data_IF_609439857913
#
_entry.id   IF_609439857913
#
_cell.length_a   1.000
_cell.length_b   1.000
_cell.length_c   1.000
_cell.angle_alpha   90.00
_cell.angle_beta   90.00
_cell.angle_gamma   90.00
#
_symmetry.space_group_name_H-M   'P 1'
#
loop_
_entity.id
_entity.type
_entity.pdbx_description
1 polymer ?
#
# COMPACT_ATOMS: atom_id res chain seq x y z
N UNK A 1 -10.25 38.94 0.04
CA UNK A 1 -8.50 38.00 -0.39
C UNK A 1 -7.75 37.32 0.51
N UNK A 2 -7.57 37.75 1.64
CA UNK A 2 -6.89 37.06 2.73
C UNK A 2 -8.39 35.49 2.56
N UNK A 3 -9.67 35.59 3.03
CA UNK A 3 -10.50 35.15 3.34
C UNK A 3 -10.82 33.95 2.20
N UNK A 4 -10.59 34.04 1.00
CA UNK A 4 -10.64 33.32 -0.55
C UNK A 4 -9.44 32.71 -0.24
N UNK A 5 -8.38 32.86 0.50
CA UNK A 5 -7.34 31.94 0.14
C UNK A 5 -6.98 30.85 1.68
N UNK A 6 -8.08 31.50 2.54
CA UNK A 6 -8.02 30.22 3.50
C UNK A 6 -9.18 29.46 2.96
N UNK A 7 -10.29 29.50 2.24
CA UNK A 7 -11.24 28.55 1.72
C UNK A 7 -10.46 27.62 0.79
N UNK A 8 -9.38 28.37 -0.05
CA UNK A 8 -8.50 27.81 -0.98
C UNK A 8 -8.03 26.40 -0.40
N UNK A 9 -7.17 27.10 0.76
CA UNK A 9 -6.62 26.12 1.49
C UNK A 9 -6.71 25.14 2.18
N UNK A 10 -8.03 25.03 2.87
CA UNK A 10 -8.57 23.87 3.30
C UNK A 10 -9.46 22.85 2.08
N UNK A 11 -9.77 23.49 0.65
CA UNK A 11 -10.14 22.51 -0.08
C UNK A 11 -8.56 21.42 -0.78
N UNK A 12 -7.90 22.60 -0.67
CA UNK A 12 -6.43 21.70 -1.20
C UNK A 12 -6.09 20.35 0.21
N UNK A 13 -6.54 21.26 1.30
CA UNK A 13 -6.06 19.84 2.20
C UNK A 13 -6.88 18.73 2.50
N UNK A 14 -8.04 18.90 1.86
CA UNK A 14 -8.81 17.95 2.34
C UNK A 14 -9.08 17.16 0.97
N UNK A 15 -7.99 17.13 -0.83
CA UNK A 15 -7.80 15.85 -1.40
C UNK A 15 -6.81 15.10 -1.48
N UNK A 16 -5.65 15.28 -0.34
CA UNK A 16 -4.57 14.52 -0.31
C UNK A 16 -4.91 13.21 0.56
N UNK A 17 -5.98 12.95 1.29
CA UNK A 17 -6.44 12.24 2.21
C UNK A 17 -6.50 10.89 1.56
N UNK A 18 -7.04 10.50 0.16
CA UNK A 18 -7.69 9.33 -0.24
C UNK A 18 -7.36 8.51 -0.91
N UNK A 19 -6.16 7.74 0.04
CA UNK A 19 -5.51 6.44 -0.22
C UNK A 19 -6.94 5.91 0.06
N UNK A 20 -7.84 5.43 -1.06
CA UNK A 20 -8.49 4.14 -1.05
C UNK A 20 -7.85 3.14 -0.92
N UNK A 21 -8.05 2.32 0.21
CA UNK A 21 -7.87 0.73 0.69
C UNK A 21 -8.74 -0.03 -0.70
N UNK A 22 -8.22 -0.53 -1.58
CA UNK A 22 -8.94 -1.21 -2.61
C UNK A 22 -9.64 -2.37 -1.98
N UNK A 23 -10.89 -2.32 -1.71
CA UNK A 23 -11.82 -3.59 -1.16
C UNK A 23 -11.68 -4.25 -2.11
N UNK A 24 -11.44 -5.84 -1.56
CA UNK A 24 -11.76 -7.26 -2.83
C UNK A 24 -13.04 -7.28 -2.97
N UNK A 25 -13.69 -6.73 -4.73
CA UNK A 25 -14.62 -7.18 -4.99
C UNK A 25 -15.65 -8.19 -4.03
N UNK A 26 -15.09 -9.64 -3.90
CA UNK A 26 -15.70 -10.72 -3.21
C UNK A 26 -14.93 -11.46 -2.50
N UNK A 27 -15.60 -11.62 -1.35
CA UNK A 27 -14.60 -12.49 0.02
C UNK A 27 -13.77 -13.54 -0.29
N UNK A 28 -14.40 -14.62 -1.17
CA UNK A 28 -13.29 -15.62 -1.79
C UNK A 28 -12.31 -14.96 -2.77
N UNK A 29 -12.20 -13.87 -2.99
CA UNK A 29 -10.49 -13.29 -3.83
C UNK A 29 -10.07 -13.10 -2.52
N UNK A 30 -10.20 -13.10 -1.25
CA UNK A 30 -9.29 -12.84 -0.01
C UNK A 30 -8.48 -14.48 0.19
N UNK A 31 -7.36 -14.71 -0.46
CA UNK A 31 -6.99 -16.16 0.17
C UNK A 31 -6.06 -16.28 0.13
N UNK A 32 -5.09 -16.72 1.29
CA UNK A 32 -3.67 -17.38 1.28
C UNK A 32 -3.19 -17.49 0.38
N UNK A 33 -1.42 -17.64 0.36
CA UNK A 33 -0.73 -17.80 -0.75
C UNK A 33 -0.53 -19.51 -0.78
N UNK A 34 -0.88 -20.05 -1.85
CA UNK A 34 -0.57 -21.49 -2.09
C UNK A 34 0.17 -21.62 -2.80
N UNK A 35 1.26 -23.25 -2.17
CA UNK A 35 2.36 -23.81 -2.72
C UNK A 35 2.03 -23.80 -4.11
N UNK A 36 3.06 -23.12 -5.19
CA UNK A 36 3.00 -23.21 -6.61
C UNK A 36 2.11 -21.94 -6.89
N UNK A 37 1.68 -20.91 -6.15
CA UNK A 37 0.82 -20.02 -7.09
C UNK A 37 2.27 -19.00 -7.44
N UNK A 38 1.88 -18.61 -8.27
CA UNK A 38 3.02 -16.92 -8.66
C UNK A 38 2.59 -16.46 -7.59
N UNK A 39 3.86 -15.79 -7.02
CA UNK A 39 4.05 -14.62 -6.11
C UNK A 39 3.16 -13.12 -6.58
N UNK A 40 2.18 -12.39 -6.06
CA UNK A 40 2.02 -11.50 -6.35
C UNK A 40 2.83 -10.21 -6.90
N UNK A 41 2.37 -9.03 -7.51
CA UNK A 41 3.10 -7.80 -7.87
C UNK A 41 2.97 -6.87 -6.14
N UNK A 42 3.80 -6.92 -5.60
CA UNK A 42 3.84 -6.74 -4.80
C UNK A 42 5.31 -5.28 -4.45
N UNK A 43 5.29 -4.41 -4.05
CA UNK A 43 5.71 -3.04 -4.11
C UNK A 43 6.04 -2.91 -2.49
N UNK A 44 6.78 -2.67 -1.70
CA UNK A 44 7.14 -2.63 -0.18
C UNK A 44 8.12 -0.89 0.22
N UNK A 45 7.95 -0.58 1.00
CA UNK A 45 8.68 0.59 1.80
C UNK A 45 10.01 -0.26 2.26
N UNK A 46 11.37 0.06 2.08
CA UNK A 46 12.88 -0.85 2.22
C UNK A 46 12.67 0.17 4.21
N UNK A 47 13.05 -0.09 4.97
CA UNK A 47 13.67 0.13 5.93
C UNK A 47 14.56 1.91 5.91
N UNK A 48 15.01 2.31 4.85
CA UNK A 48 14.63 3.68 4.61
C UNK A 48 13.73 4.17 4.08
N UNK A 49 12.32 3.58 3.73
CA UNK A 49 11.48 4.44 3.05
C UNK A 49 11.69 4.15 1.39
N UNK A 50 12.34 3.41 0.34
CA UNK A 50 12.38 3.88 -0.70
C UNK A 50 11.82 2.41 -0.95
N UNK A 51 10.97 2.92 -1.89
CA UNK A 51 10.17 1.33 -2.92
C UNK A 51 11.34 -0.14 -3.26
N UNK A 52 9.74 -0.55 -3.09
CA UNK A 52 10.89 -1.75 -3.33
C UNK A 52 10.11 -2.78 -3.93
N UNK A 53 10.43 -3.17 -5.06
CA UNK A 53 9.72 -4.32 -6.27
C UNK A 53 10.21 -5.71 -5.87
N UNK A 54 8.98 -6.41 -5.07
CA UNK A 54 9.18 -7.96 -4.79
C UNK A 54 9.29 -8.38 -5.64
N UNK A 55 8.69 -8.69 -7.12
CA UNK A 55 8.62 -9.33 -8.48
C UNK A 55 9.86 -9.30 -9.16
N UNK A 56 10.35 -7.99 -8.81
CA UNK A 56 11.77 -7.75 -9.37
C UNK A 56 12.53 -8.81 -9.14
N UNK A 57 12.65 -8.61 -7.57
CA UNK A 57 13.61 -9.81 -6.81
C UNK A 57 13.81 -10.88 -7.36
N UNK A 58 14.52 -11.35 -8.74
CA UNK A 58 14.86 -12.61 -8.47
C UNK A 58 15.42 -13.85 -8.00
N UNK A 59 15.27 -13.37 -6.79
CA UNK A 59 15.89 -14.46 -5.81
C UNK A 59 15.25 -15.32 -4.74
N UNK A 60 15.40 -16.67 -3.96
CA UNK A 60 14.54 -17.10 -3.25
C UNK A 60 14.52 -16.39 -2.31
N UNK A 61 13.31 -15.98 -1.61
CA UNK A 61 13.11 -15.18 -0.82
C UNK A 61 12.08 -15.46 0.03
N UNK A 62 12.07 -15.19 1.37
CA UNK A 62 11.30 -15.71 2.47
C UNK A 62 10.69 -14.08 2.85
N UNK A 63 9.20 -14.31 2.83
CA UNK A 63 8.57 -13.37 2.88
C UNK A 63 7.74 -13.20 4.24
N UNK A 64 8.20 -12.99 5.50
CA UNK A 64 7.32 -13.12 7.05
C UNK A 64 6.46 -11.57 7.28
N UNK A 65 5.49 -12.15 7.68
CA UNK A 65 4.32 -10.92 7.75
C UNK A 65 4.43 -11.17 9.59
N UNK A 66 4.87 -10.19 9.72
CA UNK A 66 5.34 -9.57 11.07
C UNK A 66 4.30 -8.33 11.65
N UNK A 67 3.03 -8.93 12.38
CA UNK A 67 2.45 -7.85 13.09
C UNK A 67 3.40 -7.61 14.40
N UNK A 68 3.83 -6.38 14.72
CA UNK A 68 4.67 -5.68 15.99
C UNK A 68 3.50 -6.16 17.12
N UNK A 69 3.91 -6.30 18.13
CA UNK A 69 3.30 -6.06 19.18
C UNK A 69 3.86 -4.43 19.94
N UNK A 70 2.72 -3.65 20.40
CA UNK A 70 3.03 -2.64 20.92
C UNK A 70 4.31 -2.70 21.94
#
# INVERSE_FOLDING_TARGET
MKKIIWVALLIVFGTFGWGHAQLPDAPNKVRPLMVGDEVPALRLADANGRDFDLGAHKKPTILIFYRGYW
#
